data_IF_466218031280
#
_entry.id   IF_466218031280
#
_cell.length_a   1.000
_cell.length_b   1.000
_cell.length_c   1.000
_cell.angle_alpha   90.00
_cell.angle_beta   90.00
_cell.angle_gamma   90.00
#
_symmetry.space_group_name_H-M   'P 1'
#
loop_
_entity.id
_entity.type
_entity.pdbx_description
1 polymer ?
#
# COMPACT_ATOMS: atom_id res chain seq x y z
N UNK A 1 -5.26 6.54 5.35
CA UNK A 1 -4.27 7.68 5.20
C UNK A 1 -4.29 8.65 6.83
N UNK A 2 -3.44 8.90 6.38
CA UNK A 2 -2.86 9.85 7.60
C UNK A 2 -2.26 10.79 7.10
N UNK A 3 -2.32 12.31 7.68
CA UNK A 3 -2.06 13.63 6.99
C UNK A 3 -0.59 13.89 8.14
N UNK A 4 0.59 13.47 7.77
CA UNK A 4 1.30 14.34 8.78
C UNK A 4 2.31 15.53 8.39
N UNK A 5 2.47 16.93 9.00
CA UNK A 5 2.93 17.76 8.99
C UNK A 5 3.91 18.01 9.94
N UNK A 6 4.54 18.56 9.90
CA UNK A 6 6.39 18.29 10.59
C UNK A 6 6.31 17.30 11.97
N UNK A 7 6.16 16.08 11.44
CA UNK A 7 6.36 14.74 11.92
C UNK A 7 5.29 14.43 13.12
N UNK A 8 4.10 15.60 12.68
CA UNK A 8 3.04 15.04 13.81
C UNK A 8 1.51 14.78 12.85
N UNK A 9 1.09 13.79 13.64
CA UNK A 9 -0.05 13.30 12.69
C UNK A 9 -1.45 14.78 12.96
N UNK A 10 -1.62 15.10 11.87
CA UNK A 10 -3.04 16.03 11.66
C UNK A 10 -4.18 15.61 11.51
N UNK A 11 -4.01 14.52 11.10
CA UNK A 11 -5.53 14.08 10.70
C UNK A 11 -5.41 12.52 9.77
N UNK A 12 -6.47 11.70 10.94
CA UNK A 12 -6.54 10.42 10.59
C UNK A 12 -8.20 9.70 9.83
N UNK A 13 -7.95 8.84 9.07
CA UNK A 13 -8.90 8.57 8.15
C UNK A 13 -8.37 7.31 7.76
N UNK A 14 -10.08 6.33 8.24
CA UNK A 14 -9.48 5.16 7.91
C UNK A 14 -10.37 4.75 6.76
N UNK A 15 -10.55 4.11 5.46
CA UNK A 15 -10.88 3.50 4.52
C UNK A 15 -10.50 2.23 4.11
N UNK A 16 -11.89 1.40 3.58
CA UNK A 16 -11.68 0.22 3.06
C UNK A 16 -11.13 0.24 1.95
N UNK A 17 -10.40 -0.81 2.27
CA UNK A 17 -9.55 -1.36 0.59
C UNK A 17 -9.33 -2.53 0.19
N UNK A 18 -10.25 -3.15 -0.44
CA UNK A 18 -10.38 -4.38 -1.56
C UNK A 18 -9.13 -5.10 -1.27
N UNK A 19 -8.73 -5.51 -0.60
CA UNK A 19 -6.75 -5.89 0.04
C UNK A 19 -6.69 -7.24 -0.53
N UNK A 20 -8.28 -7.98 -0.59
CA UNK A 20 -8.12 -9.36 -1.15
C UNK A 20 -8.14 -9.59 -2.44
N UNK A 21 -7.45 -10.63 -3.38
CA UNK A 21 -7.40 -10.53 -4.73
C UNK A 21 -8.93 -11.28 -5.05
N UNK A 22 -10.18 -11.38 -5.96
CA UNK A 22 -11.19 -12.45 -6.23
C UNK A 22 -10.58 -13.55 -6.54
N UNK A 23 -11.51 -14.52 -5.20
CA UNK A 23 -10.68 -15.64 -5.88
C UNK A 23 -9.80 -16.72 -4.79
N UNK A 24 -9.44 -15.92 -3.81
CA UNK A 24 -8.10 -16.25 -2.87
C UNK A 24 -8.86 -17.01 -1.59
N UNK A 25 -8.86 -18.38 -2.04
CA UNK A 25 -9.14 -19.38 -0.68
C UNK A 25 -7.60 -20.58 -1.10
N UNK A 26 -6.92 -20.54 -0.84
CA UNK A 26 -5.83 -21.58 -1.03
C UNK A 26 -4.84 -21.38 -1.13
N UNK A 27 -3.63 -21.50 0.20
CA UNK A 27 -2.16 -22.34 -0.05
C UNK A 27 -1.26 -21.84 -0.84
N UNK A 28 0.09 -21.20 -0.59
CA UNK A 28 1.85 -21.25 -1.09
C UNK A 28 1.46 -21.88 -2.63
N UNK A 29 1.79 -21.16 -3.12
CA UNK A 29 2.52 -21.98 -4.64
C UNK A 29 2.33 -20.41 -5.99
N UNK A 30 3.31 -20.17 -5.91
CA UNK A 30 3.63 -19.06 -7.21
C UNK A 30 2.00 -18.88 -7.97
N UNK A 31 1.42 -18.17 -7.61
CA UNK A 31 0.26 -16.94 -8.47
C UNK A 31 1.22 -16.53 -9.26
N UNK A 32 1.72 -17.14 -10.54
CA UNK A 32 2.12 -16.12 -11.90
C UNK A 32 1.02 -15.20 -11.26
N UNK A 33 0.84 -13.85 -11.28
CA UNK A 33 0.21 -12.83 -11.35
C UNK A 33 -0.61 -13.19 -13.11
N UNK A 34 -1.64 -13.86 -13.06
CA UNK A 34 -2.47 -14.13 -14.94
C UNK A 34 -2.00 -12.46 -14.99
N UNK A 35 -1.81 -11.26 -15.28
CA UNK A 35 -1.84 -10.27 -15.38
C UNK A 35 -3.29 -9.87 -16.51
N UNK A 36 -3.28 -11.19 -17.50
CA UNK A 36 -3.84 -11.07 -18.24
C UNK A 36 -5.61 -11.46 -18.24
N UNK A 37 -5.61 -11.78 -16.42
CA UNK A 37 -7.06 -11.54 -16.01
C UNK A 37 -7.75 -10.32 -16.02
N UNK A 38 -9.00 -10.34 -16.58
CA UNK A 38 -9.54 -8.73 -16.52
C UNK A 38 -10.29 -8.67 -14.74
N UNK A 39 -10.63 -9.39 -14.15
CA UNK A 39 -10.54 -9.59 -12.79
C UNK A 39 -9.94 -8.99 -11.63
N UNK A 40 -8.94 -9.76 -12.16
CA UNK A 40 -7.92 -9.35 -11.15
C UNK A 40 -6.88 -7.52 -11.56
N UNK A 41 -6.87 -7.44 -13.26
CA UNK A 41 -6.28 -6.52 -13.19
C UNK A 41 -7.70 -5.15 -12.48
N UNK A 42 -8.33 -5.51 -12.77
CA UNK A 42 -9.58 -4.45 -11.93
C UNK A 42 -9.90 -4.60 -10.29
N UNK A 43 -9.34 -5.27 -9.98
CA UNK A 43 -8.83 -5.26 -8.29
C UNK A 43 -7.40 -4.22 -8.18
N UNK A 44 -6.37 -4.64 -8.79
CA UNK A 44 -5.41 -4.01 -9.42
C UNK A 44 -6.22 -2.21 -9.21
N UNK A 45 -6.55 -2.41 -10.18
CA UNK A 45 -7.17 -0.76 -10.25
C UNK A 45 -8.01 -0.18 -8.77
N UNK A 46 -8.45 -1.19 -8.33
CA UNK A 46 -9.50 -0.63 -7.54
C UNK A 46 -9.04 0.00 -6.13
N UNK A 47 -7.74 -1.23 -5.84
CA UNK A 47 -6.53 -0.23 -4.52
C UNK A 47 -5.91 0.85 -5.20
N UNK A 48 -5.24 1.18 -6.60
CA UNK A 48 -4.64 1.85 -7.04
C UNK A 48 -5.41 3.42 -6.74
N UNK A 49 -7.17 3.53 -6.84
CA UNK A 49 -7.53 4.42 -6.79
C UNK A 49 -8.08 4.70 -5.62
N UNK A 50 -7.95 3.64 -5.22
CA UNK A 50 -8.08 4.26 -3.06
C UNK A 50 -6.63 4.78 -2.37
N UNK A 51 -5.86 4.35 -3.33
CA UNK A 51 -4.07 5.26 -3.20
C UNK A 51 -4.11 6.50 -3.87
N UNK A 52 -4.99 7.01 -4.20
CA UNK A 52 -4.54 7.65 -5.44
C UNK A 52 -4.43 9.56 -5.19
N UNK A 53 -4.83 9.04 -3.73
CA UNK A 53 -4.54 10.62 -3.12
C UNK A 53 -3.23 10.92 -2.24
N UNK A 54 -2.76 9.74 -1.74
CA UNK A 54 -1.76 9.62 -1.13
C UNK A 54 -0.32 9.56 -1.77
N UNK A 55 0.72 10.13 -0.93
CA UNK A 55 2.22 10.27 -1.81
C UNK A 55 3.06 9.04 -1.32
N UNK A 56 2.55 9.12 0.10
CA UNK A 56 3.72 7.69 0.69
C UNK A 56 2.64 6.49 1.13
N UNK A 57 3.18 5.35 0.51
CA UNK A 57 2.21 4.12 1.18
C UNK A 57 3.63 3.22 2.22
N UNK A 58 2.78 2.60 2.90
CA UNK A 58 3.55 2.07 4.30
C UNK A 58 2.99 1.03 4.15
N UNK A 59 3.59 -0.69 3.91
CA UNK A 59 3.15 -1.90 4.09
C UNK A 59 4.56 -2.48 4.62
N UNK A 60 4.26 -3.78 5.12
CA UNK A 60 4.56 -4.94 5.32
C UNK A 60 5.46 -5.96 4.45
N UNK A 61 4.44 -6.23 3.29
CA UNK A 61 4.36 -6.93 1.91
C UNK A 61 4.04 -6.23 1.48
N UNK A 62 4.10 -5.90 -0.21
CA UNK A 62 3.08 -5.90 -1.17
C UNK A 62 4.14 -6.58 -2.53
N UNK A 63 3.54 -6.93 -3.53
CA UNK A 63 3.94 -7.58 -4.67
C UNK A 63 4.69 -6.24 -5.67
N UNK A 64 5.44 -6.79 -6.25
CA UNK A 64 6.45 -5.92 -6.86
C UNK A 64 5.48 -5.27 -7.91
N UNK A 65 4.71 -5.97 -8.73
CA UNK A 65 3.60 -5.34 -9.84
C UNK A 65 2.85 -4.10 -8.98
N UNK A 66 2.31 -4.23 -7.81
CA UNK A 66 1.94 -3.42 -7.25
C UNK A 66 2.68 -2.12 -6.68
N UNK A 67 3.77 -2.60 -6.26
CA UNK A 67 4.99 -1.41 -6.41
C UNK A 67 5.23 -0.07 -6.94
N UNK A 68 5.65 -1.41 -8.26
CA UNK A 68 5.74 -0.49 -9.31
C UNK A 68 4.71 0.33 -9.85
N UNK A 69 3.51 -0.45 -10.10
CA UNK A 69 2.20 0.74 -10.54
C UNK A 69 2.14 2.20 -9.44
N UNK A 70 2.44 1.61 -8.02
CA UNK A 70 2.38 3.07 -7.13
C UNK A 70 3.33 4.23 -7.50
N UNK A 71 4.55 3.39 -7.59
CA UNK A 71 5.87 4.40 -8.32
C UNK A 71 5.61 5.07 -9.40
N UNK A 72 4.89 4.33 -10.22
CA UNK A 72 4.78 4.60 -11.74
C UNK A 72 4.11 6.28 -11.61
N UNK A 73 2.63 5.87 -10.76
CA UNK A 73 1.94 6.93 -10.14
C UNK A 73 2.33 8.19 -9.30
N UNK A 74 4.21 8.19 -9.43
CA UNK A 74 4.78 9.39 -8.32
C UNK A 74 4.69 9.31 -6.99
N UNK A 75 4.11 8.17 -6.44
CA UNK A 75 3.33 7.67 -5.02
C UNK A 75 5.30 6.66 -4.52
N UNK A 76 5.65 7.15 -3.19
CA UNK A 76 6.84 6.26 -2.47
C UNK A 76 6.51 5.34 -1.87
N UNK A 77 6.81 4.42 -1.95
CA UNK A 77 6.37 2.97 -1.40
C UNK A 77 7.55 2.73 -0.06
N UNK A 78 7.18 1.93 1.02
CA UNK A 78 8.00 1.83 1.85
C UNK A 78 7.65 0.48 2.22
N UNK A 79 8.50 -0.64 2.46
CA UNK A 79 8.34 -1.92 2.57
C UNK A 79 9.16 -2.47 3.62
N UNK A 80 8.26 -3.31 4.30
CA UNK A 80 9.19 -3.44 5.47
C UNK A 80 8.63 -3.25 6.33
N UNK A 81 8.11 -2.17 7.11
CA UNK A 81 7.70 -1.18 8.14
C UNK A 81 6.63 -1.99 8.55
N UNK A 82 6.96 -1.91 10.13
CA UNK A 82 5.70 -2.47 11.07
C UNK A 82 6.02 -1.83 12.20
N UNK A 83 4.35 -1.03 12.37
CA UNK A 83 4.44 0.01 13.49
C UNK A 83 2.92 -0.12 14.03
N UNK A 84 3.00 -0.12 15.19
CA UNK A 84 1.97 -0.99 16.10
C UNK A 84 0.98 0.38 16.44
N UNK A 85 1.72 1.53 16.71
CA UNK A 85 1.15 2.78 17.04
C UNK A 85 1.99 3.65 16.01
N UNK A 86 1.19 5.00 16.46
CA UNK A 86 1.08 6.39 15.51
C UNK A 86 2.46 6.79 15.67
N UNK A 87 3.66 6.39 17.00
CA UNK A 87 4.68 7.32 17.37
C UNK A 87 6.14 6.15 16.51
N UNK A 88 5.71 4.66 16.98
CA UNK A 88 6.46 3.92 15.78
C UNK A 88 6.12 4.15 14.48
N UNK A 89 5.11 4.23 14.18
CA UNK A 89 4.78 5.03 12.10
C UNK A 89 6.01 6.07 12.20
N UNK A 90 5.76 7.11 13.26
CA UNK A 90 6.63 8.45 12.57
C UNK A 90 8.14 8.32 12.66
N UNK A 91 8.58 7.50 13.80
CA UNK A 91 10.07 7.17 13.56
C UNK A 91 10.73 6.41 12.55
N UNK A 92 9.68 5.35 12.29
CA UNK A 92 10.02 4.84 10.75
C UNK A 92 9.90 5.37 9.52
N UNK A 93 9.35 6.76 9.79
CA UNK A 93 8.93 7.69 8.31
C UNK A 93 10.36 8.85 8.56
N UNK A 94 11.28 9.02 9.45
CA UNK A 94 12.29 9.88 10.05
C UNK A 94 13.33 9.30 9.24
N UNK A 95 13.59 7.76 9.54
CA UNK A 95 14.64 6.97 9.64
C UNK A 95 14.59 6.67 8.09
N UNK A 96 13.22 7.15 7.24
CA UNK A 96 13.07 7.17 5.32
C UNK A 96 13.60 8.56 5.11
N UNK A 97 13.62 9.52 6.19
CA UNK A 97 14.04 10.76 5.37
C UNK A 97 12.84 11.78 5.15
N UNK A 98 11.70 11.45 5.68
CA UNK A 98 10.09 11.66 5.77
C UNK A 98 9.93 12.35 7.29
#
# INVERSE_FOLDING_TARGET
MLDVVNHRIVNKECREVPAEPPGGHGHHHHIEEDDRDPEHARWHLAVLNTLKDVDVVVAFHMGPTMVRALEALGKRVLLGVYASDAEELIEALRQHGL
#
